data_IF_637302114899
#
_entry.id   IF_637302114899
#
_cell.length_a   1.000
_cell.length_b   1.000
_cell.length_c   1.000
_cell.angle_alpha   90.00
_cell.angle_beta   90.00
_cell.angle_gamma   90.00
#
_symmetry.space_group_name_H-M   'P 1'
#
loop_
_entity.id
_entity.type
_entity.pdbx_description
1 polymer ?
#
# COMPACT_ATOMS: atom_id res chain seq x y z
N UNK A 1 7.33 -5.69 -1.67
CA UNK A 1 7.04 -6.11 -3.02
C UNK A 1 6.40 -6.99 -2.90
N UNK A 2 4.74 -6.88 -3.21
CA UNK A 2 4.00 -7.62 -3.46
C UNK A 2 3.78 -7.56 -4.85
N UNK A 3 4.07 -8.83 -5.63
CA UNK A 3 3.72 -9.36 -6.63
C UNK A 3 2.14 -9.48 -7.09
N UNK A 4 1.97 -9.57 -8.41
CA UNK A 4 0.55 -10.39 -9.27
C UNK A 4 0.21 -11.07 -8.13
N UNK A 5 0.65 -12.07 -7.86
CA UNK A 5 -0.07 -13.65 -7.39
C UNK A 5 -0.06 -13.65 -6.17
N UNK A 6 0.60 -12.32 -5.11
CA UNK A 6 0.18 -12.16 -3.82
C UNK A 6 -0.69 -11.10 -3.60
N UNK A 7 -0.79 -10.77 -4.54
CA UNK A 7 -2.37 -9.32 -4.78
C UNK A 7 -3.35 -10.22 -3.98
N UNK A 8 -3.62 -10.87 -5.41
CA UNK A 8 -5.07 -12.02 -5.42
C UNK A 8 -4.78 -12.72 -3.66
N UNK A 9 -4.48 -13.14 -2.95
CA UNK A 9 -4.07 -13.50 -1.51
C UNK A 9 -4.60 -12.76 -0.95
N UNK A 10 -4.28 -11.01 -0.69
CA UNK A 10 -4.67 -10.15 -0.43
C UNK A 10 -6.02 -9.30 -0.07
N UNK A 11 -6.12 -10.08 -1.47
CA UNK A 11 -7.68 -9.42 -1.68
C UNK A 11 -9.02 -10.31 -1.18
N UNK A 12 -8.77 -11.37 -1.22
CA UNK A 12 -9.67 -12.15 0.26
C UNK A 12 -9.49 -12.11 1.30
N UNK A 13 -8.65 -10.92 1.79
CA UNK A 13 -8.61 -10.92 3.43
C UNK A 13 -9.74 -9.93 3.86
N UNK A 14 -10.38 -9.26 3.03
CA UNK A 14 -11.19 -8.19 3.85
C UNK A 14 -12.24 -9.21 3.55
N UNK A 15 -12.83 -9.60 2.82
CA UNK A 15 -13.92 -10.51 2.85
C UNK A 15 -14.09 -11.72 3.52
N UNK A 16 -13.15 -12.42 4.26
CA UNK A 16 -12.57 -13.25 5.31
C UNK A 16 -12.65 -13.14 6.47
N UNK A 17 -11.98 -11.95 6.63
CA UNK A 17 -11.80 -11.31 7.98
C UNK A 17 -12.76 -9.83 8.37
N UNK A 18 -13.59 -9.45 7.46
CA UNK A 18 -14.45 -8.67 7.77
C UNK A 18 -16.29 -9.44 7.61
N UNK A 19 -15.86 -10.40 7.93
CA UNK A 19 -17.25 -11.48 7.83
C UNK A 19 -18.21 -11.39 8.85
N UNK A 20 -19.59 -11.31 9.17
CA UNK A 20 -20.15 -11.30 10.24
C UNK A 20 -19.53 -11.74 11.41
N UNK A 21 -18.76 -12.70 11.78
CA UNK A 21 -18.02 -13.37 12.93
C UNK A 21 -17.59 -11.90 13.62
N UNK A 22 -16.84 -11.15 13.48
CA UNK A 22 -16.09 -10.31 14.02
C UNK A 22 -16.32 -8.56 13.62
N UNK A 23 -17.91 -8.56 14.12
CA UNK A 23 -18.09 -6.87 14.01
C UNK A 23 -16.85 -5.93 14.54
N UNK A 24 -16.84 -4.81 13.56
CA UNK A 24 -15.59 -3.92 14.13
C UNK A 24 -14.11 -4.23 13.93
N UNK A 25 -14.06 -5.09 13.48
CA UNK A 25 -12.61 -5.23 13.07
C UNK A 25 -12.10 -4.20 11.70
N UNK A 26 -10.57 -3.58 12.21
CA UNK A 26 -10.37 -2.78 11.55
C UNK A 26 -9.29 -3.21 11.03
N UNK A 27 -8.63 -3.19 9.60
CA UNK A 27 -7.33 -3.39 9.04
C UNK A 27 -6.31 -2.46 8.70
N UNK A 28 -5.63 -2.46 9.41
CA UNK A 28 -4.58 -1.36 9.16
C UNK A 28 -3.14 -2.28 8.17
N UNK A 29 -2.50 -1.06 7.29
CA UNK A 29 -1.56 -1.69 6.55
C UNK A 29 -0.40 -0.59 6.10
N UNK A 30 0.68 -1.35 5.74
CA UNK A 30 2.15 -0.55 5.51
C UNK A 30 2.13 -0.27 4.04
N UNK A 31 2.80 0.46 3.68
CA UNK A 31 2.52 0.48 2.05
C UNK A 31 4.75 1.30 1.77
N UNK A 32 5.49 0.69 1.23
CA UNK A 32 6.65 1.32 0.86
C UNK A 32 6.15 1.35 -0.82
N UNK A 33 6.58 2.69 -1.14
CA UNK A 33 6.91 3.12 -2.23
C UNK A 33 8.04 3.16 -2.90
N UNK A 34 8.91 2.85 -4.54
CA UNK A 34 9.82 2.98 -4.82
C UNK A 34 10.43 1.45 -4.38
N UNK A 35 10.15 0.57 -4.25
CA UNK A 35 11.10 -0.29 -3.92
C UNK A 35 12.11 -1.22 -5.15
N UNK A 36 12.77 -1.34 -5.07
CA UNK A 36 13.91 -1.36 -6.11
C UNK A 36 13.28 -2.33 -7.36
N UNK A 37 13.30 -1.66 -8.49
CA UNK A 37 12.65 -2.76 -9.71
C UNK A 37 11.25 -2.25 -9.99
N UNK A 38 10.67 -1.83 -8.67
CA UNK A 38 9.02 -1.50 -9.01
C UNK A 38 8.77 -0.14 -10.13
N UNK A 39 8.19 -0.58 -10.88
CA UNK A 39 7.34 -0.34 -12.36
C UNK A 39 6.52 1.12 -12.11
N UNK A 40 5.82 1.49 -13.44
CA UNK A 40 4.78 2.41 -12.99
C UNK A 40 3.59 1.74 -13.19
N UNK A 41 3.23 0.30 -13.84
CA UNK A 41 2.50 -0.49 -13.73
C UNK A 41 2.48 -1.16 -12.16
N UNK A 42 3.45 -1.16 -11.76
CA UNK A 42 3.45 -1.75 -10.05
C UNK A 42 2.30 -0.76 -9.56
N UNK A 43 3.04 0.49 -9.40
CA UNK A 43 2.12 1.60 -8.72
C UNK A 43 1.28 1.28 -9.17
N UNK A 44 0.58 1.74 -10.35
CA UNK A 44 -0.50 1.38 -10.41
C UNK A 44 -1.40 0.52 -9.30
N UNK A 45 -1.21 -0.41 -9.89
CA UNK A 45 -2.34 -1.55 -9.06
C UNK A 45 -1.98 -1.21 -7.42
N UNK A 46 -1.02 -0.78 -6.97
CA UNK A 46 -1.35 -0.76 -5.61
C UNK A 46 -1.82 0.55 -5.14
N UNK A 47 -2.20 1.46 -6.25
CA UNK A 47 -2.94 2.62 -6.12
C UNK A 47 -4.34 2.13 -6.31
N UNK A 48 -4.54 1.33 -7.20
CA UNK A 48 -6.45 0.80 -7.19
C UNK A 48 -6.42 -0.19 -6.69
N UNK A 49 -5.59 -0.84 -5.47
CA UNK A 49 -5.69 -1.70 -4.79
C UNK A 49 -6.32 -0.48 -2.94
N UNK A 50 -5.86 0.33 -2.80
CA UNK A 50 -6.04 1.58 -1.91
C UNK A 50 -7.29 2.12 -2.50
N UNK A 51 -7.50 2.20 -3.38
CA UNK A 51 -9.17 3.04 -3.68
C UNK A 51 -9.92 1.87 -3.69
N UNK A 52 -9.51 0.42 -4.01
CA UNK A 52 -10.38 -0.51 -3.67
C UNK A 52 -11.27 -0.82 -2.30
N UNK A 53 -9.84 -0.84 -1.43
CA UNK A 53 -9.97 -1.26 -0.40
C UNK A 53 -10.64 -0.32 0.64
N UNK A 54 -10.23 1.43 0.31
CA UNK A 54 -10.30 2.40 1.15
C UNK A 54 -9.98 1.96 2.53
N UNK A 55 -8.62 1.67 2.99
CA UNK A 55 -8.11 1.44 4.23
C UNK A 55 -8.23 2.19 4.90
N UNK A 56 -8.66 1.98 6.21
CA UNK A 56 -8.82 2.91 7.40
C UNK A 56 -7.66 3.29 7.90
N UNK A 57 -6.73 2.86 8.00
CA UNK A 57 -5.30 3.09 8.44
C UNK A 57 -4.44 2.53 7.04
N UNK A 58 -3.59 3.17 6.85
CA UNK A 58 -2.50 3.03 5.78
C UNK A 58 -0.86 3.99 6.47
N UNK A 59 -0.12 3.38 6.79
CA UNK A 59 0.83 4.11 6.30
C UNK A 59 1.82 3.63 5.12
N UNK A 60 2.23 5.26 4.55
CA UNK A 60 2.89 4.80 3.09
C UNK A 60 4.16 5.95 3.51
N UNK A 61 5.30 4.74 3.36
CA UNK A 61 6.28 5.54 3.37
C UNK A 61 7.42 4.90 2.16
N UNK A 62 9.03 5.80 1.88
CA UNK A 62 9.38 5.64 0.85
C UNK A 62 10.69 4.21 1.20
N UNK A 63 11.03 3.78 0.09
CA UNK A 63 11.95 2.50 -0.04
C UNK A 63 13.57 3.21 0.49
N UNK A 64 14.03 3.17 1.48
CA UNK A 64 15.40 3.03 2.30
C UNK A 64 16.47 2.04 2.15
N UNK A 65 17.21 1.93 1.38
CA UNK A 65 17.86 0.63 0.91
C UNK A 65 18.88 0.45 2.74
N UNK A 66 18.51 -0.82 2.93
CA UNK A 66 19.35 -1.04 4.32
C UNK A 66 20.45 -2.05 3.59
N UNK A 67 21.84 -1.43 4.63
CA UNK A 67 23.15 -2.12 4.13
C UNK A 67 22.85 -4.04 4.46
N UNK A 68 23.60 -4.55 3.35
CA UNK A 68 23.56 -5.90 3.68
C UNK A 68 22.22 -6.77 3.28
N UNK A 69 21.36 -6.07 2.82
CA UNK A 69 20.06 -6.80 2.53
C UNK A 69 20.23 -7.11 0.77
N UNK A 70 19.36 -7.73 0.27
CA UNK A 70 19.57 -8.41 -1.38
C UNK A 70 18.85 -6.83 -1.58
N UNK A 71 17.76 -6.29 -1.65
CA UNK A 71 17.48 -5.08 -1.98
C UNK A 71 18.51 -3.79 -2.45
N UNK A 72 19.27 -3.28 -1.35
CA UNK A 72 20.42 -2.79 -1.45
C UNK A 72 21.19 -2.98 -2.41
N UNK A 73 21.02 -3.89 -3.16
CA UNK A 73 22.17 -4.43 -4.21
C UNK A 73 21.45 -4.52 -5.79
N UNK A 74 20.24 -4.26 -5.37
CA UNK A 74 19.44 -4.23 -6.90
C UNK A 74 19.16 -2.96 -7.61
N UNK A 75 18.46 -2.59 -8.71
CA UNK A 75 18.59 -1.18 -9.37
C UNK A 75 17.38 -0.20 -9.01
N UNK A 76 18.09 0.63 -8.32
CA UNK A 76 17.25 1.51 -7.39
C UNK A 76 16.26 2.05 -8.07
N UNK A 77 15.21 2.51 -7.80
CA UNK A 77 14.22 3.30 -8.60
C UNK A 77 14.47 5.11 -7.80
N UNK A 78 15.03 5.98 -8.58
CA UNK A 78 15.15 6.83 -8.68
C UNK A 78 14.40 7.98 -7.51
N UNK A 79 15.13 8.81 -6.64
CA UNK A 79 14.80 9.11 -5.29
C UNK A 79 13.56 10.37 -5.78
N UNK A 80 13.24 11.30 -6.83
CA UNK A 80 12.38 11.95 -7.30
C UNK A 80 11.05 10.76 -7.45
N UNK A 81 10.72 9.77 -7.85
CA UNK A 81 10.30 8.83 -8.42
C UNK A 81 9.42 8.19 -6.99
N UNK A 82 10.57 7.90 -6.26
CA UNK A 82 10.00 7.54 -4.73
C UNK A 82 9.34 8.37 -4.21
N UNK A 83 9.69 9.65 -3.94
CA UNK A 83 9.21 10.91 -3.82
C UNK A 83 7.42 11.16 -4.13
N UNK A 84 7.45 11.29 -5.68
CA UNK A 84 6.32 11.59 -6.25
C UNK A 84 5.48 10.28 -5.67
N UNK A 85 5.80 9.36 -5.84
CA UNK A 85 4.89 8.01 -5.46
C UNK A 85 4.36 8.14 -4.37
N UNK A 86 5.23 8.32 -3.34
CA UNK A 86 4.77 8.61 -2.04
C UNK A 86 3.77 9.43 -1.51
N UNK A 87 3.93 10.77 -2.36
CA UNK A 87 3.09 11.80 -2.62
C UNK A 87 1.69 12.17 -2.83
N UNK A 88 1.40 10.56 -4.55
CA UNK A 88 0.44 10.48 -5.07
C UNK A 88 -0.17 9.63 -4.04
N UNK A 89 0.19 8.93 -3.50
CA UNK A 89 -0.80 7.77 -2.68
C UNK A 89 -1.10 8.02 -1.59
N UNK A 90 -0.18 9.01 -1.18
CA UNK A 90 -0.69 9.74 0.24
C UNK A 90 -1.88 10.72 0.07
N UNK A 91 -2.01 11.33 -1.15
CA UNK A 91 -3.00 12.42 -1.80
C UNK A 91 -4.74 11.18 -1.67
N UNK A 92 -4.25 10.15 -2.08
CA UNK A 92 -5.22 9.32 -2.62
C UNK A 92 -5.75 8.42 -1.50
N UNK A 93 -4.96 8.26 -0.79
CA UNK A 93 -5.34 7.96 0.94
C UNK A 93 -6.12 9.07 1.83
N UNK A 94 -5.82 10.48 1.42
CA UNK A 94 -6.52 11.39 2.35
C UNK A 94 -7.98 11.48 1.34
N UNK A 95 -7.78 11.66 0.18
CA UNK A 95 -9.09 12.21 -0.66
C UNK A 95 -10.18 11.22 -0.70
N UNK A 96 -10.26 10.30 0.48
CA UNK A 96 -11.30 9.54 0.71
C UNK A 96 -11.67 9.57 2.14
N UNK A 97 -11.03 10.41 2.70
CA UNK A 97 -11.53 10.72 4.07
C UNK A 97 -11.43 9.44 5.20
N UNK A 98 -10.35 9.09 5.42
CA UNK A 98 -10.36 7.67 6.54
C UNK A 98 -10.67 8.01 7.59
N UNK A 99 -10.29 9.20 7.85
CA UNK A 99 -10.19 9.98 9.57
C UNK A 99 -12.45 9.78 9.41
N UNK A 100 -12.75 10.02 8.73
CA UNK A 100 -14.39 10.29 8.96
C UNK A 100 -14.69 9.00 9.79
N UNK A 101 -14.67 8.64 11.06
CA UNK A 101 -15.28 8.30 12.42
C UNK A 101 -16.63 8.12 11.80
N UNK A 102 -17.49 9.09 11.62
CA UNK A 102 -19.09 9.40 11.29
C UNK A 102 -19.68 7.83 10.87
N UNK A 103 -19.76 7.31 11.36
CA UNK A 103 -20.75 6.14 11.77
C UNK A 103 -20.39 4.89 12.68
N UNK A 104 -20.94 5.05 13.80
CA UNK A 104 -20.98 4.23 15.09
C UNK A 104 -22.68 4.53 15.59
#
# INVERSE_FOLDING_TARGET
MVSWPQLSQCAGLRDTVATPWVPGITIATDIICGFPGETDADFQETCDLVKEYRFPSLFINQFYPRPGTPAAKMDQVPAQVKKQRTKELSALFHSYNPYDHKRM
#
